data_IF_913654837293
#
_entry.id   IF_913654837293
#
_cell.length_a   1.000
_cell.length_b   1.000
_cell.length_c   1.000
_cell.angle_alpha   90.00
_cell.angle_beta   90.00
_cell.angle_gamma   90.00
#
_symmetry.space_group_name_H-M   'P 1'
#
loop_
_entity.id
_entity.type
_entity.pdbx_description
1 polymer ?
#
# COMPACT_ATOMS: atom_id res chain seq x y z
N UNK A 1 47.11 53.05 45.94
CA UNK A 1 46.72 54.21 46.12
C UNK A 1 47.14 55.15 44.83
N UNK A 2 46.35 55.85 44.04
CA UNK A 2 46.67 56.79 43.45
C UNK A 2 47.53 56.39 41.97
N UNK A 3 46.54 57.30 40.97
CA UNK A 3 46.62 57.77 39.37
C UNK A 3 48.00 58.49 38.79
N UNK A 4 47.92 58.77 38.44
CA UNK A 4 48.17 59.27 36.84
C UNK A 4 49.83 59.39 36.36
N UNK A 5 49.80 59.13 34.62
CA UNK A 5 50.42 60.20 34.03
C UNK A 5 52.14 60.33 33.15
N UNK A 6 52.30 59.71 32.36
CA UNK A 6 53.33 60.28 31.08
C UNK A 6 54.55 60.86 31.71
N UNK A 7 55.53 60.71 30.68
CA UNK A 7 55.53 60.84 29.07
C UNK A 7 56.96 60.09 28.29
N UNK A 8 57.07 59.97 26.77
CA UNK A 8 57.36 59.77 25.88
C UNK A 8 58.82 60.17 26.07
N UNK A 9 60.37 59.04 25.23
CA UNK A 9 61.04 59.48 24.63
C UNK A 9 61.49 58.07 22.94
N UNK A 10 61.65 58.37 21.85
CA UNK A 10 61.99 57.82 20.68
C UNK A 10 62.74 56.60 20.97
N UNK A 11 63.32 55.69 19.64
CA UNK A 11 64.08 56.52 18.68
C UNK A 11 63.97 55.65 17.24
N UNK A 12 64.21 56.40 16.56
CA UNK A 12 64.59 56.36 15.07
C UNK A 12 63.99 55.14 13.84
N UNK A 13 63.75 55.83 12.52
CA UNK A 13 63.00 54.96 11.55
C UNK A 13 64.81 54.09 10.87
N UNK A 14 64.35 53.27 10.24
CA UNK A 14 65.44 52.64 9.34
C UNK A 14 64.39 52.20 7.92
N UNK A 15 64.74 52.99 7.08
CA UNK A 15 63.74 52.33 5.60
C UNK A 15 64.39 51.23 4.91
N UNK A 16 64.00 50.34 4.53
CA UNK A 16 63.90 49.12 4.17
C UNK A 16 62.66 48.86 3.05
N UNK A 17 62.69 49.40 1.74
CA UNK A 17 61.88 48.66 0.73
C UNK A 17 62.18 47.12 0.44
N UNK A 18 60.94 46.84 0.45
CA UNK A 18 60.49 45.45 0.32
C UNK A 18 59.48 45.38 -1.12
N UNK A 19 59.48 44.89 -1.96
CA UNK A 19 58.71 44.56 -3.42
C UNK A 19 57.36 44.26 -2.60
N UNK A 20 55.91 44.68 -3.44
CA UNK A 20 55.13 44.07 -2.91
C UNK A 20 54.45 43.17 -4.21
N UNK A 21 54.96 42.02 -3.77
CA UNK A 21 54.47 40.36 -4.61
C UNK A 21 52.41 40.68 -4.26
N UNK A 22 52.15 40.89 -5.26
CA UNK A 22 50.80 40.56 -5.25
C UNK A 22 50.24 39.49 -5.01
N UNK A 23 49.91 38.41 -4.36
CA UNK A 23 49.52 37.14 -4.17
C UNK A 23 47.63 37.82 -4.02
N UNK A 24 47.30 37.07 -5.07
CA UNK A 24 45.76 37.35 -5.22
C UNK A 24 44.88 36.08 -4.01
N UNK A 25 43.87 36.17 -3.01
CA UNK A 25 43.63 35.39 -2.18
C UNK A 25 42.92 34.12 -2.31
N UNK A 26 43.83 33.13 -2.48
CA UNK A 26 42.80 31.22 -3.04
C UNK A 26 41.76 31.48 -2.74
N UNK A 27 41.01 31.62 -4.00
CA UNK A 27 39.50 31.73 -3.82
C UNK A 27 39.53 29.67 -3.41
N UNK A 28 38.54 29.54 -2.05
CA UNK A 28 38.08 28.28 -1.82
C UNK A 28 37.42 27.63 -3.02
N UNK A 29 37.72 26.52 -2.79
CA UNK A 29 37.50 25.70 -3.67
C UNK A 29 35.63 25.75 -3.49
N UNK A 30 35.50 25.86 -5.12
CA UNK A 30 33.75 25.80 -5.43
C UNK A 30 33.57 24.21 -4.97
N UNK A 31 32.72 23.88 -4.30
CA UNK A 31 31.93 22.22 -3.58
C UNK A 31 30.53 22.74 -3.93
N UNK A 32 30.71 22.88 -5.64
CA UNK A 32 30.03 22.34 -6.69
C UNK A 32 29.85 20.98 -7.12
N UNK A 33 29.97 20.01 -6.20
CA UNK A 33 29.36 18.68 -6.71
C UNK A 33 28.51 18.91 -7.38
N UNK A 34 28.26 18.82 -8.43
CA UNK A 34 27.06 18.68 -9.82
C UNK A 34 26.31 17.61 -8.49
N UNK A 35 25.29 17.63 -8.07
CA UNK A 35 24.33 16.71 -7.43
C UNK A 35 23.74 16.55 -8.80
N UNK A 36 23.71 15.24 -9.32
CA UNK A 36 22.91 14.58 -10.07
C UNK A 36 21.23 15.01 -9.83
N UNK A 37 20.69 15.47 -11.21
CA UNK A 37 19.75 15.86 -11.89
C UNK A 37 18.93 14.76 -10.81
N UNK A 38 17.41 15.08 -10.08
CA UNK A 38 16.71 14.02 -9.59
C UNK A 38 16.03 13.25 -10.43
N UNK A 39 15.69 12.26 -10.76
CA UNK A 39 15.35 10.90 -11.46
C UNK A 39 13.49 12.07 -12.16
N UNK A 40 12.94 11.81 -13.07
CA UNK A 40 11.58 12.02 -13.42
C UNK A 40 10.63 11.46 -12.45
N UNK A 41 9.91 12.43 -11.91
CA UNK A 41 9.05 11.85 -11.22
C UNK A 41 7.80 10.75 -12.15
N UNK A 42 7.77 10.77 -12.71
CA UNK A 42 6.67 9.82 -13.75
C UNK A 42 7.32 9.58 -15.16
N UNK A 43 8.30 8.85 -15.17
CA UNK A 43 8.91 8.79 -16.40
C UNK A 43 7.94 7.96 -17.59
N UNK A 44 8.24 8.76 -18.82
CA UNK A 44 7.66 8.20 -20.01
C UNK A 44 7.87 6.68 -20.07
N UNK A 45 7.15 5.59 -20.52
CA UNK A 45 7.56 3.81 -20.52
C UNK A 45 6.48 3.53 -21.79
N UNK A 46 7.65 2.76 -22.57
CA UNK A 46 7.16 2.40 -23.94
C UNK A 46 6.26 0.46 -23.54
N UNK A 47 6.31 0.25 -22.24
CA UNK A 47 5.59 -1.33 -21.86
C UNK A 47 4.14 -1.13 -21.57
N UNK A 48 3.50 0.20 -21.13
CA UNK A 48 2.29 0.18 -21.34
C UNK A 48 1.23 -1.32 -21.73
N UNK A 49 0.59 -2.30 -20.77
CA UNK A 49 -0.16 -2.84 -21.62
C UNK A 49 -1.77 -2.32 -21.95
N UNK A 50 -2.00 -2.21 -22.97
CA UNK A 50 -3.00 -1.60 -24.08
C UNK A 50 -3.74 -3.25 -24.94
N UNK A 51 -3.67 -4.39 -23.65
CA UNK A 51 -5.40 -4.66 -24.38
C UNK A 51 -6.45 -4.40 -23.94
N UNK A 52 -7.04 -4.32 -25.37
CA UNK A 52 -8.88 -3.84 -25.25
C UNK A 52 -9.76 -5.38 -24.02
N UNK A 53 -10.66 -4.98 -23.79
CA UNK A 53 -11.35 -5.81 -22.62
C UNK A 53 -12.49 -6.75 -23.38
N UNK A 54 -12.72 -6.55 -24.45
CA UNK A 54 -13.15 -7.89 -25.75
C UNK A 54 -11.93 -8.86 -26.33
N UNK A 55 -10.65 -9.08 -25.64
CA UNK A 55 -9.79 -9.67 -26.21
C UNK A 55 -10.09 -10.86 -25.44
N UNK A 56 -10.04 -11.78 -25.94
CA UNK A 56 -10.43 -13.20 -25.44
C UNK A 56 -8.54 -13.48 -24.63
N UNK A 57 -9.10 -14.06 -23.49
CA UNK A 57 -8.66 -14.26 -22.27
C UNK A 57 -7.65 -15.59 -22.52
N UNK A 58 -6.70 -15.30 -22.46
CA UNK A 58 -5.72 -16.70 -23.35
C UNK A 58 -4.33 -16.55 -22.50
N UNK A 59 -3.33 -17.27 -23.12
CA UNK A 59 -2.08 -17.23 -22.52
C UNK A 59 -0.84 -16.34 -22.50
N UNK A 60 -1.49 -15.58 -23.58
CA UNK A 60 -0.54 -14.92 -24.32
C UNK A 60 -0.67 -13.55 -23.46
N UNK A 61 -1.90 -13.23 -22.16
CA UNK A 61 -1.92 -11.94 -21.93
C UNK A 61 -0.83 -12.11 -20.44
N UNK A 62 -0.40 -13.00 -20.04
CA UNK A 62 0.26 -13.55 -19.05
C UNK A 62 1.35 -13.14 -19.00
N UNK A 63 2.06 -12.39 -20.88
CA UNK A 63 3.09 -11.72 -21.30
C UNK A 63 2.71 -10.27 -21.23
N UNK A 64 2.02 -9.72 -20.77
CA UNK A 64 1.31 -8.81 -21.56
C UNK A 64 1.28 -7.07 -20.98
N UNK A 65 2.08 -7.63 -20.02
CA UNK A 65 2.60 -6.46 -18.88
C UNK A 65 1.49 -5.70 -17.82
N UNK A 66 1.87 -4.61 -17.59
CA UNK A 66 1.07 -3.95 -16.62
C UNK A 66 0.24 -2.84 -17.48
N UNK A 67 -1.20 -2.19 -17.08
CA UNK A 67 -1.86 -1.49 -17.73
C UNK A 67 -1.24 -0.04 -17.31
N UNK A 68 -1.19 0.69 -18.08
CA UNK A 68 -0.81 2.43 -17.38
C UNK A 68 -2.55 2.94 -17.35
N UNK A 69 -3.22 2.24 -17.86
CA UNK A 69 -4.72 2.91 -17.63
C UNK A 69 -5.37 1.90 -18.13
N UNK A 70 -7.04 2.21 -17.90
CA UNK A 70 -8.10 1.53 -18.20
C UNK A 70 -8.19 1.50 -19.94
N UNK A 71 -8.43 -0.26 -20.82
CA UNK A 71 -8.75 0.51 -21.73
C UNK A 71 -10.43 -0.24 -21.66
N UNK A 72 -11.08 0.69 -22.49
CA UNK A 72 -12.56 0.60 -22.91
C UNK A 72 -12.96 0.69 -24.38
N UNK A 73 -14.30 -0.37 -24.47
CA UNK A 73 -14.78 -0.47 -25.34
C UNK A 73 -16.06 0.09 -25.67
N UNK A 74 -16.59 0.37 -26.52
CA UNK A 74 -18.24 0.43 -26.60
C UNK A 74 -19.14 -0.79 -26.56
N UNK A 75 -20.54 -0.38 -26.19
CA UNK A 75 -21.15 0.69 -26.36
C UNK A 75 -20.93 1.27 -24.34
N UNK A 76 -20.42 2.30 -24.43
CA UNK A 76 -19.89 3.64 -23.05
C UNK A 76 -20.97 3.62 -22.33
N UNK A 77 -22.54 3.68 -22.67
CA UNK A 77 -23.92 3.83 -21.93
C UNK A 77 -23.82 3.00 -21.29
N UNK A 78 -23.40 1.57 -21.43
CA UNK A 78 -24.05 0.67 -20.07
C UNK A 78 -22.42 0.48 -18.99
N UNK A 79 -23.36 0.49 -18.72
CA UNK A 79 -22.49 0.21 -17.02
C UNK A 79 -21.92 -1.47 -16.99
N UNK A 80 -22.61 -2.22 -16.93
CA UNK A 80 -21.88 -3.94 -17.07
C UNK A 80 -20.99 -3.39 -18.17
N UNK A 81 -21.15 -3.47 -19.24
CA UNK A 81 -19.77 -2.86 -20.50
C UNK A 81 -18.74 -2.35 -19.95
N UNK A 82 -19.39 -1.13 -19.06
CA UNK A 82 -18.00 -0.26 -18.28
C UNK A 82 -17.11 -1.07 -17.26
N UNK A 83 -17.90 -1.54 -16.40
CA UNK A 83 -17.42 -2.38 -15.44
C UNK A 83 -16.39 -3.55 -15.40
N UNK A 84 -16.49 -4.24 -16.96
CA UNK A 84 -16.29 -5.61 -17.34
C UNK A 84 -14.77 -4.47 -17.95
N UNK A 85 -14.80 -3.40 -18.44
CA UNK A 85 -13.58 -2.84 -19.06
C UNK A 85 -12.32 -2.53 -17.92
N UNK A 86 -12.71 -1.87 -16.67
CA UNK A 86 -12.36 -1.84 -15.25
C UNK A 86 -12.12 -3.33 -14.70
N UNK A 87 -12.92 -3.88 -14.67
CA UNK A 87 -12.43 -5.42 -14.09
C UNK A 87 -11.49 -6.39 -15.18
N UNK A 88 -11.36 -6.29 -16.04
CA UNK A 88 -9.80 -6.49 -17.11
C UNK A 88 -9.08 -5.47 -16.67
N UNK A 89 -8.91 -4.67 -16.90
CA UNK A 89 -7.81 -3.52 -15.91
C UNK A 89 -6.95 -4.34 -14.71
N UNK A 90 -8.23 -4.05 -13.98
CA UNK A 90 -7.88 -4.78 -12.52
C UNK A 90 -7.02 -6.27 -12.76
N UNK A 91 -7.72 -7.46 -13.20
CA UNK A 91 -6.96 -8.71 -13.52
C UNK A 91 -5.44 -8.50 -14.66
N UNK A 92 -5.33 -7.61 -15.50
CA UNK A 92 -4.23 -7.67 -16.43
C UNK A 92 -2.72 -6.53 -15.37
N UNK A 93 -3.44 -5.73 -14.36
CA UNK A 93 -2.41 -5.44 -13.20
C UNK A 93 -2.15 -6.13 -12.38
N UNK A 94 -3.13 -6.97 -11.78
CA UNK A 94 -2.64 -8.63 -10.76
C UNK A 94 -1.43 -9.34 -11.48
N UNK A 95 -2.10 -9.52 -13.02
CA UNK A 95 -1.23 -10.54 -13.60
C UNK A 95 -0.23 -9.78 -13.76
N UNK A 96 0.17 -8.84 -13.95
CA UNK A 96 1.61 -7.97 -14.50
C UNK A 96 2.54 -7.54 -13.31
N UNK A 97 1.87 -6.92 -11.74
CA UNK A 97 2.56 -7.21 -10.61
C UNK A 97 3.36 -8.02 -10.16
N UNK A 98 2.25 -9.39 -10.31
CA UNK A 98 2.72 -10.68 -9.58
C UNK A 98 3.40 -11.72 -10.53
N UNK A 99 3.85 -11.11 -11.76
CA UNK A 99 4.93 -11.17 -11.71
C UNK A 99 6.42 -11.11 -11.80
N UNK A 100 7.16 -11.91 -12.07
CA UNK A 100 8.95 -11.50 -11.56
C UNK A 100 9.07 -10.03 -11.80
N UNK A 101 9.17 -9.94 -13.44
CA UNK A 101 9.44 -8.44 -13.85
C UNK A 101 7.81 -8.22 -15.02
N UNK A 102 8.33 -7.16 -15.15
CA UNK A 102 7.43 -6.50 -16.71
C UNK A 102 7.64 -7.40 -17.41
N UNK A 103 6.31 -7.91 -18.35
CA UNK A 103 6.21 -8.41 -19.37
C UNK A 103 6.31 -10.17 -19.34
N UNK A 104 6.47 -10.79 -17.88
CA UNK A 104 7.13 -11.87 -17.77
C UNK A 104 5.30 -12.22 -17.42
N UNK A 105 5.74 -13.54 -18.21
CA UNK A 105 4.65 -13.81 -17.03
C UNK A 105 4.82 -14.57 -15.15
N UNK A 106 3.91 -14.68 -14.73
CA UNK A 106 3.82 -15.28 -13.35
C UNK A 106 4.29 -16.49 -12.82
N UNK A 107 5.06 -16.92 -12.18
CA UNK A 107 6.08 -18.13 -12.10
C UNK A 107 5.20 -19.18 -11.48
N UNK A 108 5.40 -20.71 -11.18
CA UNK A 108 4.83 -21.54 -10.87
C UNK A 108 5.38 -21.14 -9.27
N UNK A 109 5.21 -21.64 -8.23
CA UNK A 109 5.79 -21.88 -6.89
C UNK A 109 4.86 -20.96 -6.19
N UNK A 110 4.62 -21.20 -4.75
CA UNK A 110 4.34 -20.48 -3.91
C UNK A 110 4.94 -18.85 -3.40
N UNK A 111 6.40 -18.87 -3.43
CA UNK A 111 7.19 -17.95 -3.18
C UNK A 111 7.49 -17.23 -4.42
N UNK A 112 6.78 -17.27 -5.18
CA UNK A 112 7.31 -16.92 -6.93
C UNK A 112 7.50 -15.28 -6.36
N UNK A 113 8.71 -14.45 -6.92
CA UNK A 113 8.70 -13.09 -6.64
C UNK A 113 7.90 -12.46 -7.81
N UNK A 114 7.04 -11.48 -6.85
CA UNK A 114 7.02 -10.45 -7.62
C UNK A 114 6.99 -8.67 -7.94
N UNK A 115 6.89 -8.22 -8.81
CA UNK A 115 7.48 -6.72 -8.72
C UNK A 115 6.96 -5.79 -7.54
N UNK A 116 5.87 -5.72 -6.99
CA UNK A 116 4.90 -4.95 -5.94
C UNK A 116 5.71 -5.17 -4.59
N UNK A 117 6.14 -6.41 -4.44
CA UNK A 117 6.99 -6.47 -2.97
C UNK A 117 8.25 -5.82 -2.92
N UNK A 118 8.94 -5.39 -3.90
CA UNK A 118 10.36 -4.76 -4.39
C UNK A 118 10.02 -3.28 -4.26
N UNK A 119 8.71 -2.83 -3.91
CA UNK A 119 7.97 -1.17 -3.86
C UNK A 119 8.43 -1.07 -2.49
N UNK A 120 8.92 0.44 -2.26
CA UNK A 120 8.50 1.27 -1.11
C UNK A 120 7.47 1.21 -0.25
N UNK A 121 7.61 0.20 1.22
CA UNK A 121 6.55 0.34 2.40
C UNK A 121 6.50 1.95 2.87
N UNK A 122 5.45 2.20 3.14
CA UNK A 122 5.33 3.64 3.56
C UNK A 122 6.05 3.75 4.86
N UNK A 123 6.53 2.88 5.82
CA UNK A 123 7.13 2.50 6.76
C UNK A 123 8.63 3.14 6.70
N UNK A 124 9.09 2.78 5.55
CA UNK A 124 10.74 3.07 4.95
C UNK A 124 10.54 4.51 4.57
N UNK A 125 9.40 4.91 3.99
CA UNK A 125 9.38 6.50 3.39
C UNK A 125 8.85 7.56 4.35
N UNK A 126 8.16 7.18 5.82
CA UNK A 126 7.49 8.11 6.84
C UNK A 126 8.48 7.53 7.94
N UNK A 127 9.58 8.18 7.87
CA UNK A 127 10.89 7.26 8.87
C UNK A 127 10.30 8.57 10.48
N UNK A 128 11.56 7.78 11.50
CA UNK A 128 11.21 8.93 12.61
C UNK A 128 11.61 10.35 12.52
N UNK A 129 10.71 11.59 13.00
CA UNK A 129 11.08 12.56 12.88
C UNK A 129 11.34 13.68 12.04
N UNK A 130 10.32 12.64 10.50
CA UNK A 130 10.25 13.40 9.17
C UNK A 130 11.70 13.15 8.73
N UNK A 131 12.55 12.44 9.11
CA UNK A 131 14.23 12.01 7.77
C UNK A 131 13.68 11.40 6.68
N UNK A 132 14.88 12.26 5.96
CA UNK A 132 14.88 12.08 4.79
C UNK A 132 14.99 10.28 4.25
N UNK A 133 14.06 9.70 3.76
CA UNK A 133 14.27 8.24 3.45
C UNK A 133 15.22 7.65 2.32
N UNK A 134 15.97 7.40 2.41
CA UNK A 134 16.60 6.44 1.41
C UNK A 134 16.04 6.61 -0.15
N UNK A 135 16.80 6.24 -0.98
CA UNK A 135 16.77 6.35 -2.47
C UNK A 135 15.99 4.91 -2.70
N UNK A 136 14.94 5.21 -3.86
CA UNK A 136 14.39 3.95 -4.27
C UNK A 136 14.54 2.68 -4.35
N UNK A 137 16.25 2.40 -4.37
CA UNK A 137 16.62 0.86 -4.65
C UNK A 137 17.37 0.80 -3.09
N UNK A 138 17.21 1.52 -1.84
CA UNK A 138 17.70 1.81 -0.43
C UNK A 138 16.98 0.53 0.32
N UNK A 139 18.04 -0.30 1.28
CA UNK A 139 17.73 -1.18 1.67
C UNK A 139 16.06 -1.19 2.69
N UNK A 140 15.40 -2.19 3.62
CA UNK A 140 14.43 -1.59 4.22
C UNK A 140 14.95 -1.27 5.33
N UNK A 141 14.56 -0.39 6.31
CA UNK A 141 14.57 -0.21 7.34
C UNK A 141 14.20 -0.96 8.55
N UNK A 142 15.00 -1.89 8.78
CA UNK A 142 14.84 -3.16 9.98
C UNK A 142 14.90 -2.40 11.38
N UNK A 143 13.85 -3.18 12.32
CA UNK A 143 13.71 -2.30 13.94
C UNK A 143 14.82 -3.29 14.38
N UNK A 144 15.38 -2.19 15.42
CA UNK A 144 16.48 -2.65 16.22
C UNK A 144 15.70 -4.16 16.64
N UNK A 145 14.73 -4.27 17.57
CA UNK A 145 13.98 -5.84 18.25
C UNK A 145 13.86 -6.66 17.04
N UNK A 146 14.45 -6.22 15.68
CA UNK A 146 14.53 -7.33 14.42
C UNK A 146 15.67 -7.69 13.97
N UNK A 147 17.15 -6.74 14.56
CA UNK A 147 17.89 -7.44 13.80
C UNK A 147 18.78 -8.07 14.39
N UNK A 148 18.19 -8.35 15.64
CA UNK A 148 18.82 -9.74 16.03
C UNK A 148 18.21 -11.39 16.16
N UNK A 149 17.19 -11.27 14.85
CA UNK A 149 16.68 -12.30 14.34
C UNK A 149 17.82 -12.65 13.34
N UNK A 150 18.04 -13.61 12.91
CA UNK A 150 19.19 -14.80 11.95
C UNK A 150 18.49 -14.46 10.75
N UNK A 151 19.25 -13.88 10.00
CA UNK A 151 19.01 -13.37 8.54
C UNK A 151 17.83 -12.49 8.28
N UNK A 152 17.32 -11.59 9.38
CA UNK A 152 16.90 -10.33 9.21
C UNK A 152 16.90 -9.50 8.08
N UNK A 153 18.40 -9.40 7.68
CA UNK A 153 18.91 -8.34 6.69
C UNK A 153 18.13 -8.98 5.64
N UNK A 154 17.75 -9.77 5.36
CA UNK A 154 17.17 -10.26 3.90
C UNK A 154 15.73 -10.48 3.76
N UNK A 155 14.99 -10.68 5.23
CA UNK A 155 13.90 -10.57 5.13
C UNK A 155 13.20 -9.11 5.01
N UNK A 156 11.56 -8.91 4.72
CA UNK A 156 11.03 -8.29 4.46
C UNK A 156 10.35 -7.74 5.85
N UNK A 157 10.25 -6.47 6.66
CA UNK A 157 9.13 -6.50 8.28
C UNK A 157 7.69 -6.38 7.28
N UNK A 158 7.04 -6.95 8.09
CA UNK A 158 5.66 -6.62 8.38
C UNK A 158 5.21 -6.25 9.25
N UNK A 159 4.71 -4.94 9.39
CA UNK A 159 4.39 -3.95 10.37
C UNK A 159 3.06 -4.46 10.83
N UNK A 160 3.21 -4.66 12.09
CA UNK A 160 1.39 -4.02 13.35
C UNK A 160 1.48 -3.01 13.71
N UNK A 161 1.28 -2.14 13.75
CA UNK A 161 1.49 -0.39 14.70
C UNK A 161 0.66 0.14 15.21
N UNK A 162 0.87 0.46 16.36
CA UNK A 162 -0.21 1.64 17.12
C UNK A 162 -1.59 1.67 17.10
N UNK A 163 -2.29 0.56 17.82
CA UNK A 163 -3.72 1.13 18.69
C UNK A 163 -3.10 2.10 19.57
N UNK A 164 -3.84 3.09 18.66
CA UNK A 164 -3.83 4.64 18.95
C UNK A 164 -2.69 5.81 19.26
N UNK A 165 -2.57 6.43 18.41
CA UNK A 165 -1.79 7.86 18.49
C UNK A 165 -2.47 8.34 19.82
N UNK A 166 -1.44 8.51 20.55
CA UNK A 166 -2.44 9.02 21.71
C UNK A 166 -3.03 10.29 21.74
N UNK A 167 -3.36 10.81 20.89
CA UNK A 167 -3.80 12.37 20.69
C UNK A 167 -5.30 12.51 20.61
N UNK A 168 -5.60 14.03 20.79
CA UNK A 168 -7.52 14.34 21.12
C UNK A 168 -8.19 13.72 19.38
N UNK A 169 -7.49 12.96 19.11
CA UNK A 169 -8.45 13.21 17.45
C UNK A 169 -8.96 11.49 17.33
N UNK A 170 -10.06 11.34 17.07
CA UNK A 170 -10.27 9.76 17.30
C UNK A 170 -9.47 8.89 16.17
N UNK A 171 -9.06 8.27 16.55
CA UNK A 171 -8.16 7.08 15.61
C UNK A 171 -9.42 6.53 14.42
N UNK A 172 -9.56 7.53 13.22
CA UNK A 172 -10.49 6.93 12.73
C UNK A 172 -9.24 6.94 11.23
N UNK A 173 -9.45 5.70 10.78
CA UNK A 173 -9.35 5.47 9.30
C UNK A 173 -7.95 4.73 9.03
N UNK A 174 -7.57 3.37 8.85
CA UNK A 174 -6.93 2.78 8.08
C UNK A 174 -5.35 2.93 8.60
N UNK A 175 -4.77 2.47 9.49
CA UNK A 175 -3.25 2.03 9.30
C UNK A 175 -3.03 0.85 8.82
N UNK A 176 -1.68 0.99 8.53
CA UNK A 176 -0.89 -0.49 8.19
C UNK A 176 -1.37 -1.65 8.64
N UNK A 177 -2.73 -1.86 9.24
CA UNK A 177 -2.40 -2.00 11.08
C UNK A 177 -3.88 -3.00 11.24
N UNK A 178 -4.46 -2.11 10.86
CA UNK A 178 -6.24 -2.15 11.16
C UNK A 178 -6.95 -2.14 10.00
N UNK A 179 -8.32 -2.18 9.98
CA UNK A 179 -9.42 -2.47 9.31
C UNK A 179 -9.87 -0.99 9.63
N UNK A 180 -10.42 -0.54 8.55
CA UNK A 180 -11.42 0.93 8.57
C UNK A 180 -11.89 1.43 9.82
N UNK A 181 -11.92 2.52 10.42
CA UNK A 181 -12.23 2.68 11.41
C UNK A 181 -12.33 2.58 13.08
N UNK A 182 -10.94 1.84 13.23
CA UNK A 182 -10.43 1.08 14.32
C UNK A 182 -11.50 -0.23 14.46
N UNK A 183 -11.66 -0.79 13.33
CA UNK A 183 -13.18 -1.83 13.25
C UNK A 183 -12.61 -3.39 14.15
N UNK A 184 -11.14 -3.73 13.95
CA UNK A 184 -10.26 -4.46 14.95
C UNK A 184 -9.58 -5.37 13.91
N UNK A 185 -8.69 -6.08 14.62
CA UNK A 185 -8.43 -7.38 13.82
C UNK A 185 -8.36 -8.30 13.60
N UNK A 186 -7.99 -8.84 12.60
CA UNK A 186 -8.72 -9.85 11.37
C UNK A 186 -7.99 -11.06 12.43
N UNK A 187 -8.40 -12.35 12.58
CA UNK A 187 -7.89 -13.27 13.53
C UNK A 187 -8.30 -14.72 13.03
N UNK A 188 -7.25 -14.88 12.25
CA UNK A 188 -7.42 -16.69 11.27
C UNK A 188 -7.68 -18.05 12.12
N UNK A 189 -8.32 -18.86 11.70
CA UNK A 189 -8.49 -20.00 12.29
C UNK A 189 -7.12 -21.15 13.46
N UNK A 190 -5.94 -20.07 13.37
CA UNK A 190 -4.82 -21.03 13.91
C UNK A 190 -4.71 -19.78 15.47
N UNK A 191 -5.77 -18.54 15.56
CA UNK A 191 -5.54 -17.39 16.28
C UNK A 191 -4.16 -16.66 16.26
N UNK A 192 -3.98 -16.60 15.09
CA UNK A 192 -3.00 -15.75 14.64
C UNK A 192 -3.67 -14.34 14.27
N UNK A 193 -2.91 -13.11 14.34
CA UNK A 193 -3.69 -11.90 14.28
C UNK A 193 -2.71 -11.49 12.07
N UNK A 194 -3.56 -11.48 11.48
CA UNK A 194 -3.53 -11.09 10.06
C UNK A 194 -2.65 -9.86 10.19
N UNK A 195 -1.76 -9.78 9.45
CA UNK A 195 -1.01 -8.36 9.28
C UNK A 195 -0.90 -7.75 8.15
N UNK A 196 -0.39 -6.18 7.85
CA UNK A 196 -1.10 -5.43 6.49
C UNK A 196 0.09 -4.97 6.51
N UNK A 197 0.13 -4.64 5.17
CA UNK A 197 1.40 -3.61 4.73
C UNK A 197 0.75 -2.91 3.22
N UNK A 198 1.47 -1.42 3.54
CA UNK A 198 1.29 -0.52 2.04
C UNK A 198 2.30 -0.12 1.48
N UNK A 199 2.90 -0.49 0.49
CA UNK A 199 3.40 -0.01 -0.31
C UNK A 199 2.80 0.98 -1.93
N UNK A 200 3.88 1.60 -2.05
CA UNK A 200 4.04 2.88 -3.39
C UNK A 200 4.62 2.21 -4.28
N UNK A 201 4.55 2.32 -5.53
CA UNK A 201 5.41 2.12 -6.85
C UNK A 201 6.55 3.86 -6.84
N UNK A 202 7.57 3.79 -7.56
CA UNK A 202 8.16 4.33 -7.91
C UNK A 202 8.05 6.02 -8.12
N UNK A 203 7.04 6.27 -9.41
CA UNK A 203 6.40 7.52 -9.47
C UNK A 203 5.28 8.46 -7.65
N UNK A 204 4.68 7.47 -7.54
CA UNK A 204 4.70 7.92 -5.94
C UNK A 204 5.55 8.49 -4.80
N UNK A 205 6.76 7.22 -4.96
CA UNK A 205 7.87 7.88 -4.23
C UNK A 205 8.25 8.63 -4.44
N UNK A 206 8.87 9.11 -5.60
CA UNK A 206 9.60 10.34 -6.02
C UNK A 206 8.44 11.83 -5.89
N UNK A 207 7.17 11.35 -6.29
CA UNK A 207 6.78 12.53 -5.59
C UNK A 207 6.57 12.92 -4.52
N UNK A 208 6.51 12.03 -3.51
CA UNK A 208 6.72 12.21 -1.81
C UNK A 208 8.07 12.75 -1.26
N UNK A 209 9.31 12.25 -1.80
CA UNK A 209 10.42 12.57 -1.66
C UNK A 209 11.53 13.80 -2.44
N UNK A 210 10.58 14.06 -3.21
CA UNK A 210 11.32 15.71 -4.00
C UNK A 210 10.55 16.43 -3.52
N UNK A 211 9.45 16.20 -3.24
CA UNK A 211 8.20 17.61 -3.03
C UNK A 211 8.45 17.82 -0.85
N UNK A 212 9.25 16.91 -0.53
CA UNK A 212 9.68 16.62 0.97
C UNK A 212 8.02 16.18 1.68
N UNK A 213 7.03 15.54 1.36
CA UNK A 213 5.59 15.12 1.47
C UNK A 213 6.01 14.05 2.89
N UNK A 214 6.89 13.35 3.16
CA UNK A 214 7.55 12.52 4.15
C UNK A 214 7.54 13.11 5.70
N UNK A 215 7.55 14.05 5.77
CA UNK A 215 8.09 15.19 6.95
C UNK A 215 6.41 15.78 6.96
N UNK A 216 6.30 16.44 8.60
CA UNK A 216 5.56 17.55 8.88
C UNK A 216 5.92 18.87 8.53
N UNK A 217 7.08 18.96 8.44
CA UNK A 217 7.69 20.82 8.03
C UNK A 217 7.38 20.62 6.36
N UNK A 218 8.01 19.20 6.36
CA UNK A 218 7.78 19.53 4.84
C UNK A 218 6.62 19.38 3.88
N UNK A 219 5.21 18.94 4.39
CA UNK A 219 3.97 19.43 4.30
C UNK A 219 3.61 20.48 4.45
N UNK A 220 4.06 21.05 5.60
CA UNK A 220 3.71 22.81 5.95
C UNK A 220 4.30 23.96 5.06
N UNK A 221 5.60 23.31 4.75
CA UNK A 221 6.21 24.43 3.36
C UNK A 221 5.63 24.01 2.05
N UNK A 222 4.93 22.37 1.46
CA UNK A 222 4.50 22.38 0.81
C UNK A 222 3.40 23.44 0.21
N UNK A 223 3.36 24.06 -0.64
CA UNK A 223 2.47 24.95 -1.61
C UNK A 223 1.72 24.25 -2.68
N UNK A 224 -0.05 24.04 -2.56
CA UNK A 224 -0.23 24.00 -3.92
C UNK A 224 -1.32 22.88 -3.15
N UNK A 225 -1.84 22.08 -4.36
CA UNK A 225 -2.72 20.91 -3.84
C UNK A 225 -1.82 19.50 -4.03
N UNK A 226 -2.12 18.79 -3.06
CA UNK A 226 -1.54 17.35 -3.44
C UNK A 226 -1.98 16.76 -4.42
N UNK A 227 -1.48 16.33 -5.29
CA UNK A 227 -1.90 15.98 -6.58
C UNK A 227 -0.59 14.46 -7.22
N UNK A 228 -0.78 13.25 -6.92
CA UNK A 228 0.28 12.31 -7.28
C UNK A 228 0.13 12.15 -8.86
N UNK A 229 1.27 11.61 -9.43
CA UNK A 229 1.05 11.73 -10.72
C UNK A 229 0.02 11.00 -11.35
N UNK A 230 -0.53 11.00 -12.82
CA UNK A 230 -1.55 10.12 -13.06
C UNK A 230 -1.25 8.92 -14.23
N UNK A 231 -1.26 8.07 -14.11
CA UNK A 231 -0.73 7.27 -15.51
C UNK A 231 -2.30 7.29 -16.82
N UNK A 232 -1.48 7.49 -18.02
CA UNK A 232 -1.81 7.78 -19.31
C UNK A 232 -1.13 6.97 -20.88
N UNK A 233 -1.82 6.59 -21.65
CA UNK A 233 -1.50 6.02 -22.73
C UNK A 233 -1.35 6.87 -23.83
N UNK A 234 -0.42 7.35 -24.06
CA UNK A 234 0.03 8.86 -25.44
C UNK A 234 0.06 8.52 -26.68
N UNK A 235 0.17 6.86 -26.69
CA UNK A 235 0.18 6.60 -28.26
C UNK A 235 1.11 5.21 -28.26
N UNK A 236 0.24 3.97 -28.97
CA UNK A 236 0.51 2.90 -29.00
C UNK A 236 0.84 1.81 -27.46
N UNK A 237 2.25 1.79 -26.85
CA UNK A 237 1.99 0.78 -25.59
C UNK A 237 3.03 2.29 -24.50
N UNK A 238 3.38 3.31 -25.08
CA UNK A 238 3.62 4.42 -24.96
C UNK A 238 2.96 5.38 -23.83
N UNK A 239 3.19 5.59 -22.87
CA UNK A 239 2.42 6.37 -21.73
C UNK A 239 3.74 6.65 -20.27
N UNK A 240 3.01 6.66 -19.48
CA UNK A 240 3.03 6.76 -17.79
C UNK A 240 2.17 6.25 -16.82
N UNK A 241 3.11 5.21 -16.13
CA UNK A 241 2.17 4.73 -14.97
C UNK A 241 1.56 5.46 -14.22
N UNK A 242 2.04 6.71 -13.72
CA UNK A 242 1.46 7.26 -12.54
C UNK A 242 1.59 6.40 -11.50
N UNK A 243 0.88 6.77 -10.25
CA UNK A 243 0.94 6.54 -9.05
C UNK A 243 0.31 5.44 -8.83
N UNK A 244 0.70 4.46 -8.03
CA UNK A 244 -0.22 2.95 -7.54
C UNK A 244 0.40 2.68 -6.34
N UNK A 245 -0.90 2.41 -5.63
CA UNK A 245 -0.41 1.91 -4.05
C UNK A 245 -1.16 0.82 -3.63
N UNK A 246 -0.15 -0.40 -3.37
CA UNK A 246 -0.99 -1.47 -2.99
C UNK A 246 -0.98 -1.65 -1.07
N UNK A 247 -2.37 -2.26 -0.98
CA UNK A 247 -2.49 -2.81 0.28
C UNK A 247 -2.55 -4.44 0.68
N UNK A 248 -1.67 -5.18 1.03
CA UNK A 248 -1.86 -6.36 1.29
C UNK A 248 -2.06 -6.76 2.72
N UNK A 249 -2.53 -7.86 2.54
CA UNK A 249 -3.12 -8.82 4.18
C UNK A 249 -2.76 -10.03 3.78
N UNK A 250 -2.25 -10.56 4.89
CA UNK A 250 -1.14 -11.65 5.65
C UNK A 250 -1.48 -12.67 6.28
N UNK A 251 -2.17 -13.44 5.85
CA UNK A 251 -1.86 -14.64 7.21
C UNK A 251 -0.76 -15.05 8.05
N UNK A 252 -0.64 -15.43 9.23
CA UNK A 252 0.81 -16.51 9.34
C UNK A 252 0.08 -17.83 8.59
N UNK A 253 1.33 -18.34 8.28
CA UNK A 253 1.04 -19.96 7.58
C UNK A 253 1.18 -20.95 9.21
N UNK A 254 0.29 -21.64 9.13
CA UNK A 254 0.26 -22.19 10.60
C UNK A 254 -0.05 -23.88 10.29
N UNK A 255 -0.77 -24.98 10.77
CA UNK A 255 -1.65 -26.04 11.35
C UNK A 255 -2.53 -25.84 10.20
N UNK A 256 -2.44 -26.97 9.45
CA UNK A 256 -3.60 -27.30 8.35
C UNK A 256 -3.89 -26.13 7.61
N UNK A 257 -2.57 -25.54 7.28
CA UNK A 257 -3.20 -24.75 6.04
C UNK A 257 -2.07 -25.20 4.83
N UNK A 258 -2.29 -25.09 3.56
CA UNK A 258 -1.48 -25.79 2.13
C UNK A 258 -0.90 -24.33 1.97
N UNK A 259 0.91 -24.25 2.46
CA UNK A 259 1.34 -23.09 1.72
C UNK A 259 1.42 -23.34 0.04
N UNK A 260 0.94 -24.30 -0.83
CA UNK A 260 0.65 -24.35 -2.22
C UNK A 260 -0.35 -23.40 -2.94
N UNK A 261 -1.43 -23.46 -2.19
CA UNK A 261 -2.95 -22.05 -2.28
C UNK A 261 -2.53 -20.87 -1.86
N UNK A 262 -1.26 -20.33 -1.10
CA UNK A 262 -0.94 -19.11 -1.11
C UNK A 262 0.33 -18.30 -1.91
N UNK A 263 0.65 -17.54 -2.21
CA UNK A 263 1.58 -16.43 -2.59
C UNK A 263 2.43 -16.59 -0.53
N UNK A 264 3.37 -17.00 -0.65
CA UNK A 264 4.20 -16.84 0.48
C UNK A 264 5.52 -16.39 0.78
N UNK A 265 6.18 -15.86 1.94
CA UNK A 265 6.85 -14.92 1.91
C UNK A 265 7.81 -15.16 3.56
N UNK A 266 8.35 -15.61 3.58
CA UNK A 266 9.58 -15.69 5.16
C UNK A 266 9.75 -13.74 5.17
N UNK A 267 8.75 -13.33 6.52
CA UNK A 267 9.25 -12.18 6.46
C UNK A 267 9.65 -11.93 8.65
N UNK A 268 9.65 -10.78 8.85
CA UNK A 268 10.01 -10.01 10.46
C UNK A 268 8.44 -9.78 10.25
N UNK A 269 7.44 -10.43 11.44
CA UNK A 269 6.61 -9.75 12.02
C UNK A 269 6.54 -9.20 13.23
N UNK A 270 7.23 -7.60 12.94
CA UNK A 270 6.96 -6.34 13.77
C UNK A 270 5.93 -5.66 14.72
N UNK A 271 5.79 -6.30 15.93
CA UNK A 271 5.22 -5.24 16.65
C UNK A 271 5.60 -4.06 17.24
N UNK A 272 5.34 -2.90 16.77
CA UNK A 272 5.96 -1.65 17.82
C UNK A 272 5.46 -1.22 18.78
N UNK A 273 6.45 -1.22 20.21
CA UNK A 273 5.39 -0.28 21.41
C UNK A 273 4.28 0.48 21.11
N UNK A 274 2.78 -0.25 22.44
CA UNK A 274 2.25 0.81 22.39
C UNK A 274 1.60 0.97 23.76
N UNK A 275 1.24 2.16 24.17
CA UNK A 275 0.64 2.30 25.73
C UNK A 275 -0.88 1.45 25.79
N UNK A 276 -1.31 1.47 24.69
CA UNK A 276 -3.22 1.45 25.01
C UNK A 276 -3.51 0.63 23.69
N UNK A 277 -3.60 -0.86 23.87
CA UNK A 277 -3.60 -1.36 24.89
C UNK A 277 -1.75 -1.39 25.35
N UNK A 278 -1.22 -1.53 26.76
CA UNK A 278 0.22 -1.70 26.64
C UNK A 278 1.02 -2.88 26.23
N UNK A 279 1.55 -2.97 25.02
CA UNK A 279 2.04 -3.50 24.17
C UNK A 279 3.74 -3.36 24.61
N UNK A 280 4.53 -4.47 24.79
CA UNK A 280 5.97 -4.59 24.61
C UNK A 280 6.34 -4.53 23.12
N UNK A 281 7.41 -3.89 22.55
CA UNK A 281 7.93 -3.91 21.58
C UNK A 281 8.00 -5.73 20.84
N UNK A 282 8.08 -6.32 20.09
CA UNK A 282 8.02 -7.88 19.48
C UNK A 282 8.69 -7.96 18.22
N UNK A 283 9.80 -9.17 18.05
CA UNK A 283 10.04 -9.37 16.43
C UNK A 283 9.97 -10.24 16.67
N UNK A 284 9.36 -11.32 15.61
CA UNK A 284 9.69 -12.80 15.23
C UNK A 284 9.84 -13.40 13.89
N UNK A 285 10.47 -14.18 13.19
CA UNK A 285 10.77 -14.70 12.28
C UNK A 285 9.23 -15.39 11.67
N UNK A 286 8.42 -15.02 10.96
CA UNK A 286 7.24 -16.30 10.39
C UNK A 286 6.96 -16.64 8.94
N UNK A 287 6.26 -17.07 8.71
CA UNK A 287 6.07 -17.53 7.22
C UNK A 287 4.83 -16.93 6.63
N UNK A 288 4.18 -15.81 6.10
CA UNK A 288 3.29 -15.41 5.54
C UNK A 288 2.20 -16.03 4.47
N UNK A 289 0.77 -15.98 4.27
CA UNK A 289 0.43 -16.21 3.16
C UNK A 289 -0.39 -14.97 2.63
N UNK A 290 -0.42 -14.74 1.42
CA UNK A 290 -1.31 -13.57 1.05
C UNK A 290 -3.06 -13.92 0.73
N UNK A 291 -3.63 -13.15 1.31
CA UNK A 291 -4.87 -13.63 1.77
C UNK A 291 -5.85 -12.57 1.03
N UNK A 292 -5.51 -11.29 1.06
CA UNK A 292 -6.19 -10.31 0.18
C UNK A 292 -4.99 -9.06 -0.30
N UNK A 293 -5.63 -8.69 -1.51
CA UNK A 293 -4.59 -7.48 -1.80
C UNK A 293 -5.68 -6.59 -2.91
N UNK A 294 -5.29 -5.48 -2.47
CA UNK A 294 -6.02 -4.44 -3.01
C UNK A 294 -4.50 -3.40 -3.69
N UNK A 295 -5.08 -2.78 -5.04
CA UNK A 295 -4.09 -2.01 -5.56
C UNK A 295 -5.18 -0.73 -5.95
N UNK A 296 -4.90 0.72 -5.66
CA UNK A 296 -5.04 1.87 -6.27
C UNK A 296 -4.36 2.59 -7.50
N UNK A 297 -4.67 2.88 -8.27
CA UNK A 297 -4.02 3.32 -9.55
C UNK A 297 -4.65 4.14 -9.62
N UNK A 298 -3.65 5.42 -9.67
CA UNK A 298 -4.52 6.85 -10.29
C UNK A 298 -3.59 7.04 -12.00
N UNK A 299 -5.40 7.51 -12.73
CA UNK A 299 -5.25 7.53 -13.78
C UNK A 299 -5.65 9.30 -14.36
N UNK A 300 -5.21 9.46 -15.73
CA UNK A 300 -6.25 10.50 -16.33
C UNK A 300 -7.37 11.26 -16.41
N UNK A 301 -7.96 9.64 -16.67
CA UNK A 301 -9.45 9.73 -16.66
C UNK A 301 -10.03 9.24 -15.31
N UNK A 302 -9.64 9.29 -14.56
CA UNK A 302 -10.01 8.35 -13.11
C UNK A 302 -9.11 9.40 -12.63
N UNK A 303 -9.27 10.67 -11.77
CA UNK A 303 -9.24 11.32 -11.19
C UNK A 303 -9.03 11.43 -9.73
N UNK A 304 -10.30 10.06 -9.52
CA UNK A 304 -10.71 9.61 -8.32
C UNK A 304 -9.69 8.26 -7.88
N UNK A 305 -8.93 8.09 -8.84
CA UNK A 305 -8.61 6.25 -8.56
C UNK A 305 -9.31 5.91 -9.56
N UNK A 306 -8.61 4.57 -9.96
CA UNK A 306 -9.51 2.91 -9.70
C UNK A 306 -8.78 2.28 -8.40
N UNK A 307 -9.66 1.51 -7.86
CA UNK A 307 -9.75 0.68 -6.89
C UNK A 307 -9.92 -0.69 -7.19
N UNK A 308 -8.84 -1.76 -7.27
CA UNK A 308 -8.67 -3.22 -7.78
C UNK A 308 -8.81 -3.82 -6.24
N UNK A 309 -9.48 -4.61 -5.93
CA UNK A 309 -9.45 -5.51 -4.57
C UNK A 309 -9.62 -7.32 -5.19
N UNK A 310 -8.62 -8.03 -4.42
CA UNK A 310 -8.17 -9.84 -4.77
C UNK A 310 -8.40 -10.09 -3.83
N UNK A 311 -9.09 -11.69 -3.48
CA UNK A 311 -9.21 -12.10 -2.01
C UNK A 311 -9.08 -13.77 -2.45
N UNK A 312 -8.06 -14.34 -1.58
CA UNK A 312 -8.18 -15.66 -1.79
C UNK A 312 -8.97 -16.62 -1.35
N UNK A 313 -9.53 -17.44 -2.44
CA UNK A 313 -10.91 -17.67 -2.58
C UNK A 313 -11.10 -18.90 -1.70
N UNK A 314 -10.51 -19.37 -0.46
CA UNK A 314 -10.49 -19.82 0.38
C UNK A 314 -10.65 -19.15 1.56
N UNK A 315 -11.12 -17.77 2.09
CA UNK A 315 -10.92 -16.65 3.08
C UNK A 315 -12.12 -16.87 4.38
N UNK A 316 -13.28 -16.79 3.08
CA UNK A 316 -14.75 -17.20 3.84
C UNK A 316 -16.08 -17.46 2.49
N UNK A 317 -16.99 -18.39 3.28
CA UNK A 317 -18.10 -18.42 2.34
C UNK A 317 -18.89 -17.15 2.24
N UNK A 318 -19.89 -17.35 1.36
CA UNK A 318 -20.57 -16.35 1.10
C UNK A 318 -21.78 -16.88 1.92
N UNK A 319 -22.86 -15.83 2.18
CA UNK A 319 -24.27 -15.79 3.03
C UNK A 319 -25.25 -16.37 2.47
N UNK A 320 -25.02 -16.95 1.18
CA UNK A 320 -25.89 -17.99 0.37
C UNK A 320 -25.52 -19.70 0.58
N UNK A 321 -23.97 -20.17 0.67
CA UNK A 321 -23.43 -20.54 0.61
C UNK A 321 -23.44 -21.26 2.34
N UNK A 322 -23.55 -20.27 3.36
CA UNK A 322 -23.98 -20.36 4.59
C UNK A 322 -25.44 -21.33 5.34
N UNK A 323 -26.32 -20.64 4.37
CA UNK A 323 -27.46 -20.96 4.37
C UNK A 323 -28.13 -22.27 3.53
N UNK A 324 -27.15 -22.34 2.85
CA UNK A 324 -27.12 -23.91 2.14
C UNK A 324 -26.42 -24.69 2.37
N UNK A 325 -25.84 -24.28 3.49
CA UNK A 325 -25.22 -25.51 4.13
C UNK A 325 -24.36 -26.18 3.07
N UNK A 326 -23.43 -25.26 2.37
CA UNK A 326 -22.77 -26.05 0.58
C UNK A 326 -21.36 -25.23 1.42
N UNK A 327 -20.97 -25.95 2.81
CA UNK A 327 -19.63 -24.82 3.02
C UNK A 327 -18.24 -25.74 2.65
N UNK A 328 -17.33 -25.56 2.15
CA UNK A 328 -15.78 -26.20 2.07
C UNK A 328 -15.24 -26.78 3.65
N UNK A 329 -14.71 -27.71 3.30
CA UNK A 329 -14.31 -28.30 4.74
C UNK A 329 -13.27 -27.35 5.77
N UNK A 330 -12.27 -26.42 5.08
CA UNK A 330 -11.94 -25.06 5.78
C UNK A 330 -11.89 -24.11 5.01
N UNK A 331 -11.88 -23.19 5.82
CA UNK A 331 -11.46 -21.07 4.92
C UNK A 331 -10.52 -21.10 6.07
N UNK A 332 -10.13 -19.67 5.71
CA UNK A 332 -8.91 -18.92 6.97
C UNK A 332 -9.43 -18.57 7.32
N UNK A 333 -10.97 -17.93 7.85
CA UNK A 333 -11.35 -16.69 8.16
C UNK A 333 -13.12 -17.37 8.73
N UNK A 334 -13.12 -19.16 8.54
CA UNK A 334 -15.05 -19.01 9.07
C UNK A 334 -14.58 -20.43 9.50
N UNK A 335 -15.11 -20.89 10.83
CA UNK A 335 -15.09 -22.18 11.19
C UNK A 335 -16.24 -22.99 10.84
N UNK A 336 -16.60 -23.76 10.15
CA UNK A 336 -17.80 -24.22 9.31
C UNK A 336 -18.35 -25.11 9.96
N UNK A 337 -17.82 -25.20 11.39
CA UNK A 337 -18.06 -26.18 12.61
C UNK A 337 -18.88 -25.22 13.42
N UNK A 338 -18.81 -24.01 13.53
CA UNK A 338 -19.64 -22.95 14.34
C UNK A 338 -20.87 -22.60 13.98
N UNK A 339 -22.05 -23.01 14.43
CA UNK A 339 -23.56 -22.92 13.89
C UNK A 339 -23.93 -21.95 14.56
N UNK A 340 -23.54 -21.32 15.93
CA UNK A 340 -24.02 -19.83 16.58
C UNK A 340 -23.28 -18.81 16.62
N UNK A 341 -22.37 -19.09 16.38
CA UNK A 341 -20.85 -17.91 16.14
C UNK A 341 -21.44 -17.06 14.96
N UNK A 342 -21.38 -15.45 16.21
CA UNK A 342 -21.68 -14.09 15.31
C UNK A 342 -20.70 -13.71 14.00
N UNK A 343 -21.30 -13.87 13.07
CA UNK A 343 -20.29 -13.49 11.79
C UNK A 343 -20.02 -12.02 11.64
N UNK A 344 -18.99 -11.50 11.49
CA UNK A 344 -18.32 -10.32 11.08
C UNK A 344 -18.37 -9.24 12.13
N UNK A 345 -18.04 -10.20 13.49
CA UNK A 345 -17.70 -9.23 14.84
C UNK A 345 -16.49 -8.92 14.74
N UNK A 346 -16.09 -8.09 15.62
CA UNK A 346 -14.54 -7.88 15.95
C UNK A 346 -14.17 -8.92 17.14
N UNK A 347 -13.04 -8.86 17.23
CA UNK A 347 -12.34 -9.62 18.26
C UNK A 347 -13.09 -9.44 19.56
N UNK A 348 -12.72 -9.43 20.77
CA UNK A 348 -12.73 -8.48 22.32
C UNK A 348 -12.03 -8.52 21.90
N UNK A 349 -11.62 -7.30 23.08
CA UNK A 349 -10.30 -5.90 23.75
C UNK A 349 -9.97 -6.85 25.22
N UNK A 350 -9.14 -6.44 25.44
CA UNK A 350 -8.00 -5.73 24.52
C UNK A 350 -7.27 -6.29 23.90
N UNK A 351 -7.01 -6.11 22.40
CA UNK A 351 -6.34 -6.47 21.24
C UNK A 351 -4.71 -6.35 21.70
N UNK A 352 -3.55 -7.36 21.89
CA UNK A 352 -2.64 -8.00 22.17
C UNK A 352 -1.86 -8.34 21.07
N UNK A 353 -1.13 -7.86 19.91
CA UNK A 353 -0.56 -8.87 19.05
C UNK A 353 0.54 -9.72 19.70
N UNK A 354 1.26 -9.83 20.52
CA UNK A 354 2.27 -10.49 21.67
C UNK A 354 1.34 -11.73 21.85
N UNK A 355 0.31 -11.94 22.43
CA UNK A 355 -0.26 -12.87 22.44
C UNK A 355 -1.16 -13.71 21.95
N UNK A 356 -0.71 -14.80 21.06
CA UNK A 356 -1.04 -15.82 20.19
C UNK A 356 -0.47 -17.05 20.57
N UNK A 357 -1.68 -17.74 20.50
CA UNK A 357 -3.01 -17.74 19.87
C UNK A 357 -3.72 -16.63 20.61
N UNK A 358 -4.94 -16.13 19.56
CA UNK A 358 -5.68 -15.41 20.49
C UNK A 358 -6.54 -16.09 21.70
N UNK A 359 -6.87 -15.06 22.88
CA UNK A 359 -7.29 -15.80 24.41
C UNK A 359 -8.06 -16.16 23.92
N UNK A 360 -8.99 -17.25 24.97
CA UNK A 360 -10.16 -17.78 24.71
C UNK A 360 -10.51 -18.62 23.40
N UNK A 361 -9.29 -19.03 22.90
CA UNK A 361 -9.72 -19.89 21.67
C UNK A 361 -10.31 -18.90 20.36
N UNK A 362 -10.68 -18.15 20.44
CA UNK A 362 -11.02 -16.83 19.81
C UNK A 362 -10.82 -16.81 18.19
N UNK A 363 -11.21 -17.20 17.04
CA UNK A 363 -11.06 -17.13 15.91
C UNK A 363 -12.23 -16.18 15.37
N UNK A 364 -11.92 -15.86 14.35
CA UNK A 364 -12.75 -14.71 13.54
C UNK A 364 -13.57 -15.92 12.47
N UNK A 365 -14.92 -14.98 13.03
CA UNK A 365 -16.19 -16.31 12.04
C UNK A 365 -16.73 -14.79 11.18
N UNK A 366 -16.35 -15.23 9.57
CA UNK A 366 -16.42 -14.02 8.53
C UNK A 366 -17.47 -14.97 7.49
N UNK A 367 -17.66 -13.91 6.96
CA UNK A 367 -18.84 -14.39 5.72
C UNK A 367 -18.77 -13.56 4.80
N UNK A 368 -18.78 -13.12 3.60
CA UNK A 368 -18.85 -12.20 2.45
C UNK A 368 -20.62 -11.64 2.45
N UNK A 369 -20.88 -10.53 2.51
CA UNK A 369 -22.05 -9.85 2.47
C UNK A 369 -22.93 -10.18 1.14
N UNK A 370 -21.93 -9.27 0.46
CA UNK A 370 -22.08 -8.90 -0.88
C UNK A 370 -21.29 -10.05 -1.76
N UNK A 371 -22.33 -10.71 -2.76
CA UNK A 371 -22.07 -11.64 -3.40
C UNK A 371 -20.98 -11.05 -4.72
N UNK A 372 -20.08 -11.65 -5.21
CA UNK A 372 -19.23 -11.52 -6.77
C UNK A 372 -20.74 -11.25 -7.41
N UNK A 373 -20.25 -10.71 -8.65
CA UNK A 373 -21.16 -10.59 -9.67
C UNK A 373 -20.47 -11.88 -10.14
N UNK A 374 -22.12 -12.12 -11.27
CA UNK A 374 -21.70 -13.26 -12.73
C UNK A 374 -20.89 -13.09 -13.61
N UNK A 375 -21.14 -11.65 -14.03
CA UNK A 375 -19.65 -11.54 -14.74
C UNK A 375 -18.26 -11.31 -14.27
N UNK A 376 -18.44 -10.84 -12.89
CA UNK A 376 -16.86 -10.90 -12.49
C UNK A 376 -16.41 -12.62 -11.83
N UNK A 377 -17.82 -13.38 -11.63
CA UNK A 377 -17.23 -14.59 -11.54
C UNK A 377 -16.68 -15.55 -12.56
N UNK A 378 -17.47 -15.30 -13.91
CA UNK A 378 -17.19 -15.67 -15.34
C UNK A 378 -15.80 -15.34 -15.76
N UNK A 379 -15.11 -13.93 -15.62
CA UNK A 379 -14.07 -13.39 -15.82
C UNK A 379 -12.95 -13.87 -14.38
N UNK A 380 -13.24 -14.27 -13.59
CA UNK A 380 -12.11 -15.10 -12.48
C UNK A 380 -12.03 -15.99 -13.17
N UNK A 381 -13.04 -16.96 -13.14
CA UNK A 381 -12.58 -17.92 -14.23
C UNK A 381 -11.96 -18.65 -15.28
N UNK A 382 -11.99 -17.17 -16.04
CA UNK A 382 -11.28 -17.19 -17.40
C UNK A 382 -9.69 -16.73 -16.95
N UNK A 383 -9.31 -16.21 -16.20
CA UNK A 383 -7.79 -15.76 -15.41
C UNK A 383 -7.41 -17.06 -14.70
N UNK A 384 -8.12 -17.51 -13.79
CA UNK A 384 -7.85 -18.87 -13.10
C UNK A 384 -7.56 -19.79 -13.91
N UNK A 385 -8.27 -20.05 -14.95
CA UNK A 385 -7.82 -21.12 -16.13
C UNK A 385 -6.50 -20.94 -16.89
N UNK A 386 -6.17 -19.74 -17.04
CA UNK A 386 -4.82 -18.89 -17.71
C UNK A 386 -3.21 -19.19 -16.79
N UNK A 387 -3.87 -19.06 -15.63
CA UNK A 387 -3.01 -19.38 -14.62
C UNK A 387 -2.81 -20.52 -13.68
N UNK A 388 -3.50 -21.36 -14.58
CA UNK A 388 -3.20 -23.21 -14.14
C UNK A 388 -1.81 -23.48 -13.73
N UNK A 389 -1.47 -23.80 -12.45
CA UNK A 389 -0.36 -24.45 -11.96
C UNK A 389 0.66 -23.02 -11.42
N UNK A 390 -0.07 -22.16 -11.57
CA UNK A 390 0.75 -21.01 -10.47
C UNK A 390 -0.41 -20.92 -9.27
N UNK A 391 0.40 -20.53 -7.63
CA UNK A 391 -0.42 -20.00 -6.83
C UNK A 391 -1.65 -18.85 -6.76
N UNK A 392 -1.33 -17.93 -8.02
CA UNK A 392 -2.68 -17.68 -8.40
C UNK A 392 -4.08 -17.54 -9.18
N UNK A 393 -4.01 -18.58 -9.84
CA UNK A 393 -5.27 -19.44 -9.86
C UNK A 393 -5.88 -19.21 -8.66
N UNK A 394 -5.61 -19.40 -6.92
CA UNK A 394 -6.43 -19.41 -5.99
C UNK A 394 -6.78 -18.20 -5.55
N UNK A 395 -6.70 -17.13 -6.30
CA UNK A 395 -6.94 -15.64 -6.37
C UNK A 395 -8.54 -15.47 -7.07
N UNK A 396 -8.84 -14.22 -6.44
CA UNK A 396 -10.47 -14.14 -7.27
C UNK A 396 -10.66 -12.36 -7.36
N UNK A 397 -10.79 -12.15 -8.15
CA UNK A 397 -11.42 -10.35 -8.07
C UNK A 397 -12.64 -10.11 -7.51
N UNK A 398 -13.08 -9.31 -6.47
CA UNK A 398 -14.04 -9.06 -6.33
C UNK A 398 -14.97 -7.91 -7.02
N UNK A 399 -14.28 -7.27 -7.50
CA UNK A 399 -14.70 -5.82 -8.44
C UNK A 399 -13.10 -4.98 -8.57
N UNK A 400 -13.84 -3.84 -9.75
CA UNK A 400 -13.06 -2.77 -9.28
C UNK A 400 -13.54 -1.52 -9.36
N UNK A 401 -13.24 -0.62 -8.05
CA UNK A 401 -13.87 0.93 -8.30
C UNK A 401 -13.27 1.57 -8.81
N UNK A 402 -14.39 2.77 -9.76
CA UNK A 402 -14.03 3.36 -10.49
C UNK A 402 -15.08 5.23 -10.38
N UNK A 403 -14.85 6.25 -11.07
CA UNK A 403 -15.85 7.45 -11.13
C UNK A 403 -16.47 7.08 -12.03
N UNK A 404 -17.51 6.66 -11.92
CA UNK A 404 -18.84 6.76 -13.32
C UNK A 404 -19.00 8.69 -14.08
N UNK A 405 -18.87 9.17 -13.15
CA UNK A 405 -18.59 11.02 -13.45
C UNK A 405 -17.42 11.62 -12.44
N UNK A 406 -16.17 11.44 -13.00
CA UNK A 406 -15.12 11.87 -12.77
C UNK A 406 -14.90 13.71 -12.09
N UNK A 407 -16.10 13.96 -13.26
CA UNK A 407 -16.27 15.58 -13.12
C UNK A 407 -17.69 16.11 -12.46
N UNK A 408 -18.57 14.89 -11.60
CA UNK A 408 -19.40 15.11 -10.61
C UNK A 408 -19.20 16.45 -10.21
N UNK A 409 -19.73 17.61 -9.80
CA UNK A 409 -20.00 19.20 -9.16
C UNK A 409 -21.08 18.57 -7.69
N UNK A 410 -21.42 17.45 -7.42
CA UNK A 410 -22.00 17.40 -6.45
C UNK A 410 -21.68 16.02 -5.61
N UNK A 411 -20.99 15.16 -6.34
CA UNK A 411 -20.12 14.28 -5.55
C UNK A 411 -18.63 14.34 -6.06
N UNK A 412 -18.14 14.29 -5.21
CA UNK A 412 -16.39 14.54 -5.31
C UNK A 412 -15.67 13.18 -5.74
N UNK A 413 -16.59 12.14 -4.66
CA UNK A 413 -15.93 10.75 -5.06
C UNK A 413 -16.22 10.45 -6.42
N UNK A 414 -16.61 11.40 -7.61
CA UNK A 414 -16.59 10.60 -8.78
C UNK A 414 -17.94 9.74 -9.27
N UNK A 415 -19.04 9.29 -8.18
CA UNK A 415 -20.13 8.49 -8.62
C UNK A 415 -19.79 7.91 -8.65
N UNK A 416 -18.71 6.51 -7.02
CA UNK A 416 -18.73 5.18 -7.83
C UNK A 416 -19.44 4.22 -7.82
N UNK A 417 -18.62 3.46 -8.66
CA UNK A 417 -19.25 2.04 -9.18
C UNK A 417 -18.33 1.11 -9.34
N UNK A 418 -18.64 0.00 -9.00
CA UNK A 418 -19.42 -0.38 -7.71
C UNK A 418 -19.85 0.66 -6.72
N UNK A 419 -20.61 0.84 -6.02
CA UNK A 419 -20.75 1.59 -4.60
C UNK A 419 -20.43 1.56 -3.66
N UNK A 420 -20.29 -0.14 -3.31
CA UNK A 420 -19.75 -1.13 -2.15
C UNK A 420 -19.21 -2.02 -3.10
N UNK A 421 -17.69 -1.94 -2.10
CA UNK A 421 -16.31 -3.39 -2.42
C UNK A 421 -15.59 -3.72 -1.72
N UNK A 422 -16.51 -4.03 -0.44
CA UNK A 422 -15.74 -4.81 0.86
C UNK A 422 -14.55 -5.83 0.35
N UNK A 423 -13.70 -5.62 0.70
CA UNK A 423 -12.98 -7.22 1.21
C UNK A 423 -12.96 -7.93 2.16
N UNK A 424 -13.28 -9.01 2.47
CA UNK A 424 -13.43 -10.05 3.12
C UNK A 424 -12.43 -10.02 4.70
N UNK A 425 -11.05 -9.08 3.91
CA UNK A 425 -10.03 -9.21 4.59
C UNK A 425 -9.57 -7.62 5.22
N UNK A 426 -10.03 -6.83 4.25
CA UNK A 426 -9.44 -5.21 4.54
C UNK A 426 -10.86 -4.63 4.85
N UNK A 427 -11.85 -5.19 4.89
CA UNK A 427 -13.04 -4.43 5.15
C UNK A 427 -14.16 -5.44 5.66
N UNK A 428 -13.72 -6.34 6.87
CA UNK A 428 -13.98 -7.61 7.08
C UNK A 428 -15.61 -6.66 7.92
N UNK A 429 -15.22 -6.16 8.81
CA UNK A 429 -16.44 -5.54 9.57
C UNK A 429 -17.58 -4.56 8.79
N UNK A 430 -17.19 -3.67 8.06
CA UNK A 430 -17.72 -3.32 7.54
C UNK A 430 -18.62 -3.57 6.12
N UNK A 431 -18.47 -4.24 5.87
CA UNK A 431 -19.39 -4.84 4.65
C UNK A 431 -20.65 -4.54 4.18
N UNK A 432 -21.20 -4.05 3.57
CA UNK A 432 -23.03 -3.78 2.85
C UNK A 432 -22.74 -2.06 3.54
N UNK A 433 -24.03 -2.06 3.89
CA UNK A 433 -24.44 -0.80 4.45
C UNK A 433 -24.68 -0.21 5.57
N UNK A 434 -23.35 0.22 6.12
CA UNK A 434 -22.99 0.76 7.35
C UNK A 434 -23.19 2.30 7.27
N UNK A 435 -23.98 2.93 8.02
CA UNK A 435 -23.78 4.45 7.53
C UNK A 435 -22.13 5.03 8.42
N UNK A 436 -22.03 6.09 7.32
CA UNK A 436 -20.77 6.42 7.31
C UNK A 436 -19.40 5.74 6.97
N UNK A 437 -19.65 4.58 7.19
CA UNK A 437 -18.35 3.24 7.35
C UNK A 437 -18.47 2.46 6.09
N UNK A 438 -20.26 2.74 4.83
CA UNK A 438 -19.84 1.85 3.76
C UNK A 438 -18.62 1.36 2.93
N UNK A 439 -18.60 0.36 2.68
CA UNK A 439 -17.24 -0.74 2.24
C UNK A 439 -16.81 0.36 0.66
N UNK A 440 -16.31 1.69 0.59
CA UNK A 440 -16.30 2.19 -0.65
C UNK A 440 -15.03 2.67 -0.79
N UNK A 441 -14.44 2.55 -1.21
CA UNK A 441 -12.76 2.93 -1.21
C UNK A 441 -12.75 3.88 -1.74
N UNK A 442 -13.23 4.55 -2.36
CA UNK A 442 -13.43 5.86 -2.90
C UNK A 442 -13.85 7.08 -2.10
N UNK A 443 -14.88 6.65 -1.06
CA UNK A 443 -15.71 7.58 -0.59
C UNK A 443 -14.85 7.10 1.20
N UNK A 444 -14.22 6.39 1.52
CA UNK A 444 -13.10 6.22 2.59
C UNK A 444 -12.49 7.41 2.24
N UNK A 445 -11.59 7.09 1.45
CA UNK A 445 -10.32 7.63 1.04
C UNK A 445 -10.28 9.36 0.36
N UNK A 446 -11.60 9.65 0.00
CA UNK A 446 -11.86 11.39 -0.39
C UNK A 446 -11.84 11.88 0.92
N UNK A 447 -11.47 11.22 2.04
CA UNK A 447 -11.83 12.14 3.55
C UNK A 447 -9.73 11.83 3.85
N UNK A 448 -9.23 11.56 3.06
CA UNK A 448 -7.53 11.32 3.15
C UNK A 448 -6.89 12.87 3.55
N UNK A 449 -6.28 12.89 4.30
CA UNK A 449 -5.27 14.27 4.10
C UNK A 449 -4.10 13.69 4.86
N UNK A 450 -3.18 15.02 4.43
CA UNK A 450 -1.82 15.47 5.43
C UNK A 450 -2.05 15.49 6.82
N UNK A 451 -0.68 15.91 6.81
CA UNK A 451 -0.32 16.00 8.73
C UNK A 451 -0.83 17.43 8.56
N UNK A 452 -1.43 18.33 7.81
CA UNK A 452 -1.85 19.64 8.25
C UNK A 452 -3.47 19.65 7.83
N UNK A 453 -3.78 18.59 7.47
CA UNK A 453 -5.32 18.67 7.16
C UNK A 453 -5.57 18.87 5.61
N UNK A 454 -4.46 18.92 4.71
CA UNK A 454 -5.07 19.41 3.37
C UNK A 454 -5.29 18.17 2.57
N UNK A 455 -6.70 17.87 2.22
CA UNK A 455 -6.43 17.09 1.00
C UNK A 455 -5.46 16.33 0.14
N UNK A 456 -5.52 14.81 0.91
CA UNK A 456 -3.95 13.89 0.11
C UNK A 456 -4.56 13.27 -0.78
N UNK A 457 -5.68 13.68 -1.94
CA UNK A 457 -5.69 12.72 -3.38
C UNK A 457 -6.02 11.39 -2.98
N UNK A 458 -6.65 11.08 -2.66
CA UNK A 458 -6.93 9.57 -1.84
C UNK A 458 -6.43 8.73 -1.07
N UNK A 459 -5.14 9.49 -0.86
CA UNK A 459 -4.44 8.83 0.51
C UNK A 459 -3.97 8.57 1.59
N UNK A 460 -4.25 7.85 2.69
CA UNK A 460 -4.23 7.93 4.10
C UNK A 460 -2.21 7.90 4.23
N UNK A 461 -1.40 7.55 3.54
CA UNK A 461 0.13 7.89 2.99
C UNK A 461 0.52 9.21 3.73
N UNK A 462 0.10 10.17 3.84
CA UNK A 462 0.68 11.59 3.82
C UNK A 462 0.62 11.85 5.35
N UNK A 463 -0.74 11.07 6.05
CA UNK A 463 -0.93 11.67 7.74
C UNK A 463 0.08 11.23 8.62
N UNK A 464 1.05 9.76 7.90
CA UNK A 464 1.80 9.15 7.96
C UNK A 464 3.09 10.13 8.52
N UNK A 465 3.44 11.09 8.12
CA UNK A 465 4.10 11.87 8.25
C UNK A 465 4.79 12.15 9.55
N UNK A 466 6.08 12.05 10.18
CA UNK A 466 6.34 12.29 11.72
C UNK A 466 7.11 13.82 11.99
#
# INVERSE_FOLDING_TARGET
MCTRFTPAALPLLLSMAMLASCSSPATPPSLRGDAAAPPPIDPVIATCNITPPDVAIAPALLTSGTPCAPQLVPPFDDIVNLQHGFDMFSWLTFVGLNAPREGAAPLPGSNAPTQWQAWREVSDVMLPGGAAPGGWNAPRVTPEACRLIPGAASLRVVRRAELNKGGTVPAEVTSEVNQPFDSGPLIDLNGNYVRYEILVNEPMFQFIVQNRLYSKQGQQAFNGPVAFPAGNVTGGSTGTMGAVMVKAAWKVMGPGDDPGRFHTVDALAYNPPSQNPKVAESCRKVSLGLVGWHAAHKNVNEPQWNWSTFEQVDNVPTSAQVKAGTLKAHYNFHDPSCKSCAVNQPPPRPWNPNLQPFPNGFTSQVTRVTPLTAPTVALNSSFQAILRGTVWQNYELVSTQWPTNAKSKTDPTGVPAPTFLANTTLETYTQGTVPQASSSCMACHNNATDTTGRPSDFTFVLERAQ
#
